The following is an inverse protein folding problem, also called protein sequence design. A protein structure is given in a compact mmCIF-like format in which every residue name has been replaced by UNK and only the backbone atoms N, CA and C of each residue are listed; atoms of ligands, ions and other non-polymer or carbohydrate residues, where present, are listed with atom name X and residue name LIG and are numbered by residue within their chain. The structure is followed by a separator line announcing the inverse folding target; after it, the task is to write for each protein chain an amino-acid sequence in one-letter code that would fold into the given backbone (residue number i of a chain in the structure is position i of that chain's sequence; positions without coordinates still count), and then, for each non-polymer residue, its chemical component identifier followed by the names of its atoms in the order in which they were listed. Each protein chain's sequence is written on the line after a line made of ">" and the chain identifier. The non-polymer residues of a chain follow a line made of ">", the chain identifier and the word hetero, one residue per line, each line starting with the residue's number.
data_IF_416645376408
#
_entry.id   IF_416645376408
#
_cell.length_a   1.000
_cell.length_b   1.000
_cell.length_c   1.000
_cell.angle_alpha   90.00
_cell.angle_beta   90.00
_cell.angle_gamma   90.00
#
_symmetry.space_group_name_H-M   'P 1'
#
loop_
_entity.id
_entity.type
_entity.pdbx_description
1 polymer ?
#
# COMPACT_ATOMS: atom_id res chain seq x y z
N UNK A 1 10.67 -48.10 3.07
CA UNK A 1 11.70 -46.96 2.91
C UNK A 1 11.31 -45.66 3.90
N UNK A 2 11.57 -45.09 4.85
CA UNK A 2 11.13 -43.69 5.02
C UNK A 2 12.18 -43.00 4.72
N UNK A 3 11.80 -42.08 3.22
CA UNK A 3 12.43 -40.70 3.28
C UNK A 3 12.93 -40.20 4.56
N UNK A 4 14.29 -39.83 4.49
CA UNK A 4 14.79 -39.20 5.64
C UNK A 4 14.18 -37.75 5.08
N UNK A 5 13.59 -37.12 6.12
CA UNK A 5 13.44 -35.47 6.05
C UNK A 5 14.77 -34.93 5.95
N UNK A 6 15.88 -34.33 4.49
CA UNK A 6 16.79 -33.42 4.77
C UNK A 6 16.52 -31.95 5.44
N UNK A 7 16.82 -31.55 6.69
CA UNK A 7 16.81 -30.60 6.47
C UNK A 7 17.42 -29.67 6.28
N UNK A 8 16.72 -28.84 5.65
CA UNK A 8 17.75 -27.86 5.11
C UNK A 8 18.56 -26.60 6.11
N UNK A 9 19.46 -26.65 5.30
CA UNK A 9 20.55 -26.07 6.02
C UNK A 9 20.24 -24.37 5.91
N UNK A 10 19.95 -23.76 7.49
CA UNK A 10 19.36 -22.11 7.14
C UNK A 10 20.40 -21.66 7.70
N UNK A 11 21.76 -22.06 7.96
CA UNK A 11 22.91 -21.08 8.56
C UNK A 11 23.75 -19.79 7.55
N UNK A 12 22.68 -19.75 6.39
CA UNK A 12 22.84 -18.74 5.27
C UNK A 12 21.85 -17.52 5.68
N UNK A 13 20.77 -17.58 6.40
CA UNK A 13 19.50 -17.01 6.39
C UNK A 13 20.25 -15.36 7.23
N UNK A 14 19.63 -14.58 6.71
CA UNK A 14 19.65 -13.21 7.12
C UNK A 14 18.21 -12.69 7.49
N UNK A 15 18.53 -11.66 8.56
CA UNK A 15 16.55 -11.12 9.49
C UNK A 15 17.33 -9.89 9.14
N UNK A 16 16.24 -9.28 8.17
CA UNK A 16 15.79 -7.78 8.03
C UNK A 16 14.37 -7.29 8.64
N UNK A 17 14.40 -6.18 9.21
CA UNK A 17 13.53 -5.78 9.54
C UNK A 17 12.97 -4.45 8.72
N UNK A 18 11.56 -4.34 8.22
CA UNK A 18 11.11 -3.44 7.53
C UNK A 18 9.64 -3.27 7.86
N UNK A 19 9.05 -2.27 7.15
CA UNK A 19 7.54 -1.59 7.18
C UNK A 19 6.94 -2.30 5.71
N UNK A 20 5.74 -3.22 6.00
CA UNK A 20 4.81 -3.26 5.17
C UNK A 20 3.89 -2.13 4.48
N UNK A 21 4.81 -2.57 2.96
CA UNK A 21 3.46 -1.62 1.82
C UNK A 21 2.23 -1.98 0.98
N UNK A 22 1.46 -2.98 1.67
CA UNK A 22 0.52 -3.97 1.41
C UNK A 22 -0.53 -2.60 1.45
N UNK A 23 -0.69 -2.44 2.49
CA UNK A 23 -1.46 -1.46 2.80
C UNK A 23 -1.26 -0.31 3.52
N UNK A 24 -2.21 0.88 3.97
CA UNK A 24 -2.18 1.97 5.12
C UNK A 24 -1.91 1.53 6.63
N UNK A 25 -2.12 0.72 7.23
CA UNK A 25 -1.26 0.09 8.32
C UNK A 25 0.10 -0.11 8.28
N UNK A 26 0.89 0.19 7.74
CA UNK A 26 2.38 0.32 7.88
C UNK A 26 2.79 -0.50 8.93
N UNK A 27 2.16 -2.12 8.82
CA UNK A 27 2.69 -2.31 9.93
C UNK A 27 4.26 -2.85 9.70
N UNK A 28 5.20 -3.36 11.14
CA UNK A 28 6.38 -3.62 10.87
C UNK A 28 6.51 -5.26 10.47
N UNK A 29 7.70 -5.56 10.32
CA UNK A 29 7.71 -6.71 9.58
C UNK A 29 8.94 -7.15 9.91
N UNK A 30 9.29 -9.13 9.75
CA UNK A 30 10.65 -9.50 9.79
C UNK A 30 10.53 -9.62 8.38
N UNK A 31 12.07 -9.66 7.94
CA UNK A 31 11.85 -10.49 6.23
C UNK A 31 13.36 -11.53 6.74
N UNK A 32 12.93 -12.84 6.29
CA UNK A 32 13.90 -13.84 5.96
C UNK A 32 13.90 -14.07 4.64
N UNK A 33 15.77 -13.63 4.64
CA UNK A 33 16.73 -13.55 3.21
C UNK A 33 18.04 -14.56 3.16
N UNK A 34 17.15 -14.91 2.39
CA UNK A 34 18.92 -16.33 2.05
C UNK A 34 19.16 -15.92 0.59
N UNK A 35 20.43 -16.10 0.12
CA UNK A 35 20.60 -15.89 -1.15
C UNK A 35 20.34 -14.73 -2.00
N UNK A 36 20.00 -13.49 -1.23
CA UNK A 36 19.67 -12.25 -1.42
C UNK A 36 18.39 -12.27 -2.10
N UNK A 37 17.49 -13.26 -1.50
CA UNK A 37 16.41 -13.53 -1.98
C UNK A 37 15.40 -13.63 -0.48
N UNK A 38 13.90 -12.68 -0.93
CA UNK A 38 12.99 -13.16 0.09
C UNK A 38 12.40 -14.28 -0.15
N UNK A 39 12.33 -14.89 1.61
CA UNK A 39 12.11 -16.40 1.37
C UNK A 39 10.89 -16.42 2.16
N UNK A 40 10.75 -14.92 3.47
CA UNK A 40 9.49 -15.63 3.98
C UNK A 40 9.30 -13.86 4.64
N UNK A 41 7.85 -13.54 4.84
CA UNK A 41 7.32 -12.55 5.71
C UNK A 41 6.64 -12.40 6.95
N UNK A 42 6.92 -12.20 8.17
CA UNK A 42 6.31 -12.13 8.85
C UNK A 42 5.86 -10.95 10.05
N UNK A 43 5.07 -10.92 11.03
CA UNK A 43 5.17 -10.04 11.36
C UNK A 43 6.42 -9.68 12.69
N UNK A 44 6.66 -8.79 12.91
CA UNK A 44 7.72 -8.33 13.87
C UNK A 44 7.56 -7.97 15.19
N UNK A 45 7.43 -9.29 16.17
CA UNK A 45 7.20 -9.03 17.53
C UNK A 45 7.73 -7.87 18.66
N UNK A 46 8.67 -7.42 17.86
CA UNK A 46 9.39 -6.59 18.47
C UNK A 46 8.54 -4.98 18.32
N UNK A 47 7.60 -4.74 17.24
CA UNK A 47 7.09 -3.84 16.60
C UNK A 47 5.92 -3.68 17.57
N UNK A 48 5.81 -2.00 18.33
CA UNK A 48 5.02 -1.70 19.06
C UNK A 48 3.72 -1.42 19.20
N UNK A 49 3.27 -1.35 17.57
CA UNK A 49 1.90 -1.67 16.87
C UNK A 49 1.11 -3.08 16.73
N UNK A 50 1.71 -3.64 15.92
CA UNK A 50 1.53 -5.04 15.43
C UNK A 50 2.05 -6.45 15.92
N UNK A 51 2.91 -5.98 17.44
CA UNK A 51 3.53 -7.06 18.16
C UNK A 51 3.36 -8.60 17.55
N UNK A 52 3.85 -8.74 16.05
CA UNK A 52 3.91 -9.82 15.19
C UNK A 52 3.06 -10.47 14.55
N UNK A 53 1.75 -9.48 14.79
CA UNK A 53 0.93 -10.18 13.85
C UNK A 53 0.67 -8.97 12.32
N UNK A 54 0.86 -10.24 11.46
CA UNK A 54 0.83 -9.36 9.94
C UNK A 54 -0.93 -10.59 9.49
N UNK A 55 -1.28 -9.43 8.76
CA UNK A 55 -2.90 -10.66 7.79
C UNK A 55 -2.28 -10.68 6.61
N UNK A 56 -2.94 -11.50 5.92
CA UNK A 56 -2.80 -12.31 4.83
C UNK A 56 -1.72 -11.46 3.34
N UNK A 57 -2.17 -10.54 3.57
CA UNK A 57 -1.85 -9.23 2.39
C UNK A 57 -0.85 -8.81 2.82
N UNK A 58 0.01 -8.82 4.13
CA UNK A 58 1.27 -8.73 4.39
C UNK A 58 1.94 -9.61 3.74
N UNK A 59 1.60 -10.95 4.93
CA UNK A 59 2.32 -12.27 3.90
C UNK A 59 2.45 -12.81 2.90
N UNK A 60 1.29 -11.97 1.63
CA UNK A 60 1.49 -12.61 0.07
C UNK A 60 2.23 -11.38 -0.40
N UNK A 61 2.83 -10.31 0.06
CA UNK A 61 3.71 -9.64 -0.27
C UNK A 61 4.96 -10.57 -1.04
N UNK A 62 5.68 -11.31 -0.78
CA UNK A 62 6.40 -12.33 -1.46
C UNK A 62 5.98 -12.74 -2.47
N UNK A 63 4.96 -12.90 -2.70
CA UNK A 63 4.17 -13.53 -4.47
C UNK A 63 4.26 -12.18 -5.07
N UNK A 64 3.46 -10.68 -4.57
CA UNK A 64 3.86 -9.24 -5.25
C UNK A 64 5.48 -9.21 -5.65
N UNK A 65 6.42 -9.32 -4.60
CA UNK A 65 8.04 -9.47 -4.95
C UNK A 65 8.37 -10.21 -6.00
N UNK A 66 8.10 -11.75 -6.45
CA UNK A 66 8.50 -13.01 -7.41
C UNK A 66 7.22 -12.60 -8.16
N UNK A 67 6.51 -12.11 -8.09
CA UNK A 67 5.17 -12.16 -9.68
C UNK A 67 5.85 -12.40 -10.88
N UNK A 68 5.90 -13.65 -11.81
CA UNK A 68 6.13 -13.59 -12.84
C UNK A 68 5.47 -12.70 -14.20
N UNK A 69 4.25 -12.04 -13.54
CA UNK A 69 3.38 -10.75 -13.98
C UNK A 69 4.10 -9.49 -13.45
N UNK A 70 5.15 -9.48 -13.30
CA UNK A 70 5.57 -8.12 -12.46
C UNK A 70 6.23 -7.30 -13.68
N UNK A 71 5.27 -6.09 -14.04
CA UNK A 71 6.43 -5.60 -14.97
C UNK A 71 7.73 -5.27 -14.71
N UNK A 72 8.91 -5.48 -15.18
CA UNK A 72 10.42 -4.99 -15.23
C UNK A 72 10.37 -3.56 -16.07
N UNK A 73 9.98 -3.39 -17.13
CA UNK A 73 10.02 -2.17 -18.12
C UNK A 73 8.53 -1.19 -18.29
N UNK A 74 8.71 -0.05 -18.74
CA UNK A 74 8.02 0.76 -18.79
C UNK A 74 7.14 -0.03 -20.00
N UNK A 75 5.73 0.06 -20.30
CA UNK A 75 4.85 -0.29 -21.49
C UNK A 75 3.81 0.81 -22.08
N UNK A 76 4.07 0.78 -23.48
CA UNK A 76 3.42 1.97 -24.31
C UNK A 76 2.26 0.95 -24.71
N UNK A 77 1.01 1.65 -24.75
CA UNK A 77 0.12 1.26 -25.72
C UNK A 77 0.78 1.09 -27.30
N UNK A 78 0.57 0.13 -27.62
CA UNK A 78 0.71 -0.07 -29.45
C UNK A 78 -0.50 0.83 -30.23
N UNK A 79 0.66 1.24 -31.36
CA UNK A 79 -0.43 2.69 -31.99
C UNK A 79 -1.22 1.80 -32.53
N UNK A 80 -2.33 2.31 -32.73
CA UNK A 80 -4.03 2.47 -33.69
C UNK A 80 -5.01 1.71 -32.76
N UNK A 81 -4.42 0.79 -31.42
CA UNK A 81 -4.99 -0.18 -30.84
C UNK A 81 -6.08 0.57 -30.05
N UNK A 82 -7.57 -0.01 -29.78
CA UNK A 82 -8.71 0.58 -28.87
C UNK A 82 -8.09 0.53 -27.83
N UNK A 83 -8.57 1.42 -26.79
CA UNK A 83 -8.99 1.68 -25.34
C UNK A 83 -9.46 0.48 -24.72
N UNK A 84 -8.58 -0.38 -23.96
CA UNK A 84 -8.72 -1.82 -23.29
C UNK A 84 -8.14 -2.54 -23.81
N UNK A 85 -7.91 -2.80 -25.14
CA UNK A 85 -7.45 -4.22 -26.47
C UNK A 85 -6.29 -4.61 -25.22
N UNK A 86 -5.80 -3.97 -24.25
CA UNK A 86 -4.56 -4.38 -23.80
C UNK A 86 -3.54 -5.33 -24.09
N UNK A 87 -3.53 -4.97 -25.63
CA UNK A 87 -1.91 -4.39 -26.35
C UNK A 87 -1.16 -3.38 -25.91
N UNK A 88 -0.04 -3.69 -25.27
CA UNK A 88 1.33 -2.73 -25.13
C UNK A 88 2.47 -3.45 -25.83
N UNK A 89 3.85 -2.81 -25.76
CA UNK A 89 4.97 -3.25 -26.14
C UNK A 89 5.63 -2.62 -25.11
N UNK A 90 6.90 -3.06 -24.88
CA UNK A 90 8.04 -2.74 -23.95
C UNK A 90 8.83 -1.45 -25.13
N UNK A 91 8.94 -0.33 -23.80
CA UNK A 91 10.08 0.87 -24.33
C UNK A 91 10.87 1.12 -23.06
N UNK A 92 12.14 1.63 -23.73
CA UNK A 92 13.05 2.41 -22.70
C UNK A 92 12.56 3.29 -21.40
N UNK A 93 13.24 3.50 -20.35
CA UNK A 93 12.91 4.06 -19.48
C UNK A 93 13.11 6.02 -19.71
N UNK A 94 14.24 6.36 -20.62
CA UNK A 94 14.36 7.10 -21.47
C UNK A 94 13.22 7.11 -22.09
N UNK A 95 12.44 6.65 -23.04
CA UNK A 95 11.63 6.90 -23.84
C UNK A 95 10.61 7.36 -22.92
N UNK A 96 10.02 6.70 -21.79
CA UNK A 96 8.74 6.64 -21.30
C UNK A 96 8.97 8.11 -20.36
N UNK A 97 10.24 8.38 -19.66
CA UNK A 97 10.31 9.47 -19.13
C UNK A 97 10.52 10.79 -20.08
N UNK A 98 10.77 10.94 -21.47
CA UNK A 98 10.68 12.10 -22.15
C UNK A 98 9.30 12.07 -23.12
N UNK A 99 8.93 10.84 -22.93
CA UNK A 99 7.48 11.18 -23.55
C UNK A 99 6.53 11.85 -22.64
N UNK A 100 6.40 11.31 -21.26
CA UNK A 100 5.95 12.24 -20.13
C UNK A 100 6.31 13.57 -20.13
N UNK A 101 7.49 13.72 -20.17
CA UNK A 101 7.87 15.47 -19.59
C UNK A 101 7.45 16.06 -20.60
N UNK A 102 7.69 15.86 -22.12
CA UNK A 102 7.25 16.47 -23.15
C UNK A 102 5.78 17.18 -22.77
N UNK A 103 4.80 16.15 -23.18
CA UNK A 103 3.51 16.48 -22.39
C UNK A 103 3.08 17.05 -21.24
N UNK A 104 3.61 16.62 -20.20
CA UNK A 104 3.43 17.31 -19.57
C UNK A 104 4.18 19.01 -19.23
N UNK A 105 4.86 19.09 -19.96
CA UNK A 105 5.78 20.95 -20.43
C UNK A 105 4.71 21.61 -21.46
N UNK A 106 4.18 20.63 -22.36
CA UNK A 106 3.05 21.37 -22.93
C UNK A 106 2.12 21.60 -22.38
N UNK A 107 1.05 20.97 -21.03
CA UNK A 107 0.15 21.41 -20.73
C UNK A 107 0.74 22.26 -19.64
N UNK A 108 1.75 22.19 -18.93
CA UNK A 108 1.98 22.83 -18.09
C UNK A 108 2.16 24.57 -19.20
N UNK A 109 2.52 24.85 -20.46
CA UNK A 109 3.09 25.71 -20.75
C UNK A 109 1.78 26.68 -21.80
N UNK A 110 0.47 25.86 -21.56
CA UNK A 110 -0.64 25.81 -22.48
C UNK A 110 -1.87 26.14 -21.52
N UNK A 111 -2.00 24.99 -20.24
CA UNK A 111 -3.20 25.38 -19.41
C UNK A 111 -2.72 24.11 -18.53
N UNK A 112 -2.02 24.73 -17.55
CA UNK A 112 -2.11 23.55 -16.08
C UNK A 112 -3.43 23.22 -15.66
N UNK A 113 -4.23 23.72 -15.55
CA UNK A 113 -5.36 22.87 -15.31
C UNK A 113 -5.87 21.70 -16.12
N UNK A 114 -5.30 21.82 -17.62
CA UNK A 114 -5.71 20.37 -18.14
C UNK A 114 -5.31 19.34 -17.54
N UNK A 115 -4.24 19.26 -16.53
CA UNK A 115 -4.02 18.00 -16.05
C UNK A 115 -4.98 17.63 -14.65
N UNK A 116 -5.15 16.30 -14.62
CA UNK A 116 -6.13 15.84 -13.63
C UNK A 116 -4.83 15.05 -12.53
N UNK A 117 -4.63 14.94 -11.82
CA UNK A 117 -3.62 14.68 -10.71
C UNK A 117 -4.62 14.08 -9.96
N UNK A 118 -4.09 12.64 -9.25
CA UNK A 118 -5.24 11.66 -8.37
C UNK A 118 -4.07 11.14 -7.90
N UNK A 119 -3.56 10.75 -6.36
CA UNK A 119 -3.02 9.86 -5.44
C UNK A 119 -3.46 9.78 -4.72
N UNK A 120 -2.71 8.52 -4.39
CA UNK A 120 -3.41 7.31 -3.33
C UNK A 120 -3.14 7.75 -1.90
N UNK A 121 -3.39 6.74 -0.98
CA UNK A 121 -2.98 6.97 0.31
C UNK A 121 -1.96 6.24 0.63
N UNK A 122 -0.62 7.47 0.32
CA UNK A 122 0.67 6.62 0.57
C UNK A 122 1.05 8.05 1.78
N UNK A 123 2.38 7.85 2.19
CA UNK A 123 3.13 8.60 3.07
C UNK A 123 3.53 9.85 2.44
N UNK A 124 3.83 9.83 1.07
CA UNK A 124 4.78 11.13 0.12
C UNK A 124 3.55 11.96 -0.21
N UNK A 125 2.26 12.38 -0.12
CA UNK A 125 1.06 13.17 -0.24
C UNK A 125 1.61 14.49 -0.12
N UNK A 126 2.14 14.20 0.65
CA UNK A 126 2.69 16.47 1.07
C UNK A 126 3.64 16.53 -0.18
N UNK A 127 5.17 15.53 -0.46
CA UNK A 127 5.34 16.18 -1.62
C UNK A 127 5.02 15.93 -3.05
N UNK A 128 3.51 14.97 -3.25
CA UNK A 128 3.24 15.19 -4.44
C UNK A 128 1.78 16.28 -4.65
N UNK A 129 1.41 16.74 -3.38
CA UNK A 129 0.13 18.17 -3.34
C UNK A 129 1.58 19.23 -3.54
N UNK A 130 2.40 19.27 -3.29
CA UNK A 130 3.70 20.42 -3.59
C UNK A 130 4.03 20.24 -5.05
N UNK A 131 4.39 19.35 -5.62
CA UNK A 131 4.52 18.86 -6.91
C UNK A 131 3.08 19.59 -8.08
N UNK A 132 1.82 19.16 -7.49
CA UNK A 132 1.07 19.78 -8.09
C UNK A 132 1.03 21.43 -8.26
N UNK A 133 1.24 21.59 -6.70
CA UNK A 133 1.06 23.32 -6.80
C UNK A 133 1.89 23.77 -7.41
N UNK A 134 3.12 23.26 -7.78
CA UNK A 134 4.62 23.88 -8.52
C UNK A 134 4.21 23.40 -9.91
N UNK A 135 3.37 22.23 -9.96
CA UNK A 135 3.06 22.34 -11.66
C UNK A 135 1.94 23.54 -12.12
N UNK A 136 1.15 24.08 -11.16
CA UNK A 136 0.04 24.97 -11.52
C UNK A 136 -1.31 24.62 -11.29
N UNK A 137 -1.50 23.18 -11.84
CA UNK A 137 -3.11 22.63 -11.58
C UNK A 137 -3.76 22.64 -10.46
N UNK A 138 -4.57 22.93 -10.06
CA UNK A 138 -5.80 22.83 -9.36
C UNK A 138 -6.73 21.27 -9.51
N UNK A 139 -6.68 21.05 -10.31
CA UNK A 139 -7.44 19.81 -10.35
C UNK A 139 -6.32 18.60 -9.60
N UNK A 140 -5.66 18.67 -8.59
CA UNK A 140 -5.15 17.48 -7.68
C UNK A 140 -6.51 17.21 -6.02
N UNK A 141 -6.15 15.61 -6.10
CA UNK A 141 -6.80 15.52 -5.54
C UNK A 141 -6.66 14.24 -4.82
N UNK A 142 -6.15 14.25 -3.43
CA UNK A 142 -5.29 12.70 -2.53
C UNK A 142 -6.33 12.03 -1.81
N UNK A 143 -6.37 10.99 -1.32
CA UNK A 143 -7.34 9.62 -1.38
C UNK A 143 -8.26 10.26 0.18
N UNK A 144 -7.85 11.06 0.46
CA UNK A 144 -8.07 11.59 1.73
C UNK A 144 -9.83 12.12 1.30
N UNK A 145 -9.77 13.12 0.37
CA UNK A 145 -11.12 13.76 -0.29
C UNK A 145 -12.10 12.34 -0.77
N UNK A 146 -11.78 11.68 -0.86
CA UNK A 146 -12.51 10.13 -1.75
C UNK A 146 -13.12 9.77 -0.48
N UNK A 147 -12.28 9.41 0.96
CA UNK A 147 -12.31 8.69 1.54
C UNK A 147 -12.76 9.05 3.16
N UNK A 148 -11.93 9.79 3.18
CA UNK A 148 -11.95 10.32 5.14
C UNK A 148 -12.53 11.38 5.17
N UNK A 149 -12.65 11.86 3.87
CA UNK A 149 -13.83 13.40 4.35
C UNK A 149 -15.30 13.08 4.62
N UNK A 150 -15.97 12.29 4.35
CA UNK A 150 -17.37 11.63 4.84
C UNK A 150 -16.79 11.20 6.56
N UNK A 151 -16.21 10.46 6.86
CA UNK A 151 -15.77 10.60 8.16
C UNK A 151 -15.64 11.79 9.42
N UNK A 152 -14.47 12.47 8.85
CA UNK A 152 -14.48 13.98 9.11
C UNK A 152 -15.96 14.84 8.99
N UNK A 153 -16.61 14.71 8.61
CA UNK A 153 -18.15 15.58 8.17
C UNK A 153 -18.76 14.84 8.97
N UNK A 154 -19.24 13.77 9.17
CA UNK A 154 -20.09 12.82 9.93
C UNK A 154 -19.45 13.05 11.53
N UNK A 155 -18.53 13.39 11.79
CA UNK A 155 -17.72 13.79 13.25
C UNK A 155 -18.39 14.58 13.66
N UNK A 156 -18.47 15.98 12.30
CA UNK A 156 -19.02 17.62 12.71
C UNK A 156 -20.46 17.23 13.26
N UNK A 157 -21.16 16.31 13.07
CA UNK A 157 -22.73 16.50 12.91
C UNK A 157 -22.95 15.31 13.90
N UNK A 158 -22.21 14.61 14.42
CA UNK A 158 -22.14 13.48 15.13
C UNK A 158 -21.87 14.06 16.29
N UNK A 159 -20.77 14.23 16.71
CA UNK A 159 -19.65 14.48 17.78
C UNK A 159 -19.01 16.10 18.30
N UNK A 160 -19.83 16.41 16.86
CA UNK A 160 -19.59 18.99 16.70
C UNK A 160 -17.99 18.80 16.69
N UNK A 161 -16.81 18.07 16.36
CA UNK A 161 -15.54 18.22 15.73
C UNK A 161 -15.31 17.44 14.48
N UNK A 162 -14.98 17.81 14.09
CA UNK A 162 -14.25 16.90 12.90
C UNK A 162 -12.95 16.04 13.53
N UNK A 163 -12.66 14.15 12.48
CA UNK A 163 -11.63 13.61 13.29
C UNK A 163 -11.09 12.70 12.22
N UNK A 164 -9.71 12.75 11.77
CA UNK A 164 -9.67 12.38 10.83
C UNK A 164 -8.81 11.12 10.72
N UNK A 165 -9.00 10.30 12.03
CA UNK A 165 -8.25 9.12 12.63
C UNK A 165 -8.69 8.55 12.62
N UNK A 166 -8.57 6.86 13.00
CA UNK A 166 -9.45 5.95 12.87
C UNK A 166 -9.29 5.62 14.40
N UNK A 167 -10.34 5.98 15.16
CA UNK A 167 -10.22 5.74 16.77
C UNK A 167 -9.60 4.33 16.83
N UNK A 168 -8.86 4.15 17.90
CA UNK A 168 -8.85 3.03 18.29
C UNK A 168 -9.62 2.72 19.86
N UNK A 169 -10.47 1.19 19.54
CA UNK A 169 -11.22 1.17 21.22
C UNK A 169 -10.82 0.86 22.04
N UNK A 170 -11.63 1.36 23.31
CA UNK A 170 -10.39 1.14 24.46
C UNK A 170 -10.65 -0.31 25.28
N UNK A 171 -9.55 -0.90 24.48
CA UNK A 171 -9.82 -2.25 24.87
C UNK A 171 -9.28 -2.80 25.79
N UNK A 172 -9.23 -2.18 27.01
CA UNK A 172 -8.93 -2.55 28.54
C UNK A 172 -10.33 -2.29 29.24
N UNK A 173 -10.72 -1.46 29.09
CA UNK A 173 -12.24 -1.04 29.60
C UNK A 173 -14.10 -1.39 28.72
N UNK A 174 -13.41 -2.00 27.18
CA UNK A 174 -14.44 -2.31 26.59
C UNK A 174 -15.62 -3.89 26.77
N UNK A 175 -16.07 -3.90 27.71
CA UNK A 175 -17.02 -4.99 28.21
C UNK A 175 -17.59 -5.95 27.00
N UNK A 176 -18.03 -4.87 25.64
CA UNK A 176 -18.84 -5.86 24.54
C UNK A 176 -18.56 -5.14 23.07
N UNK A 177 -18.42 -6.03 22.11
CA UNK A 177 -17.38 -5.12 21.20
C UNK A 177 -18.39 -6.21 19.97
N UNK A 178 -18.96 -5.79 18.90
CA UNK A 178 -20.02 -6.23 18.01
C UNK A 178 -18.58 -5.69 16.56
N UNK A 179 -18.99 -6.59 16.11
CA UNK A 179 -17.90 -6.98 14.69
C UNK A 179 -19.26 -6.82 13.82
N UNK A 180 -19.41 -6.10 12.76
CA UNK A 180 -20.11 -6.08 11.48
C UNK A 180 -19.48 -6.23 9.86
N UNK A 181 -19.40 -7.22 9.66
CA UNK A 181 -19.03 -6.95 8.07
C UNK A 181 -17.15 -7.45 8.64
N UNK A 182 -16.89 -7.28 9.62
CA UNK A 182 -15.33 -7.29 9.46
C UNK A 182 -14.27 -8.95 9.03
N UNK A 183 -13.85 -8.89 8.50
CA UNK A 183 -12.90 -10.12 8.38
C UNK A 183 -11.15 -9.90 9.37
N UNK A 184 -12.04 -10.11 9.99
CA UNK A 184 -10.43 -10.24 11.15
C UNK A 184 -8.78 -10.51 10.76
N UNK A 185 -9.08 -11.71 10.45
CA UNK A 185 -8.01 -12.87 9.87
C UNK A 185 -7.90 -12.94 8.55
N UNK A 186 -8.05 -11.99 7.55
CA UNK A 186 -7.70 -11.65 6.22
C UNK A 186 -7.43 -10.33 6.28
N UNK A 187 -8.05 -9.48 6.51
CA UNK A 187 -7.92 -7.69 5.85
C UNK A 187 -7.98 -7.05 6.89
N UNK A 188 -7.91 -6.89 8.47
CA UNK A 188 -8.10 -6.27 9.43
C UNK A 188 -7.22 -5.86 10.11
N UNK A 189 -7.08 -4.81 10.63
CA UNK A 189 -5.90 -4.16 11.00
C UNK A 189 -5.10 -5.11 12.12
N UNK A 190 -4.26 -5.31 12.26
CA UNK A 190 -3.42 -6.18 12.91
C UNK A 190 -3.33 -6.11 14.53
N UNK A 191 -3.84 -4.80 14.64
CA UNK A 191 -4.07 -4.48 16.07
C UNK A 191 -5.28 -5.44 16.75
N UNK A 192 -6.28 -5.49 15.83
CA UNK A 192 -7.48 -5.96 16.28
C UNK A 192 -7.32 -7.16 16.49
N UNK A 193 -6.31 -8.22 15.90
CA UNK A 193 -5.89 -9.70 15.78
C UNK A 193 -5.32 -9.88 17.11
N UNK A 194 -4.60 -8.87 17.75
CA UNK A 194 -4.14 -8.91 18.95
C UNK A 194 -5.10 -9.05 20.26
N UNK A 195 -6.15 -8.53 19.97
CA UNK A 195 -6.88 -7.81 21.41
C UNK A 195 -8.46 -8.84 21.47
N UNK A 196 -8.59 -9.31 19.92
CA UNK A 196 -9.71 -10.12 20.02
C UNK A 196 -9.33 -11.53 20.60
N UNK A 197 -10.24 -12.29 21.67
CA UNK A 197 -10.15 -13.34 22.21
C UNK A 197 -11.09 -14.35 21.35
N UNK A 198 -9.82 -15.40 20.58
CA UNK A 198 -10.60 -16.15 19.71
C UNK A 198 -11.55 -16.79 20.47
N UNK A 199 -12.35 -16.59 19.32
CA UNK A 199 -13.94 -17.89 20.31
C UNK A 199 -13.31 -18.62 20.59
#
# INVERSE_FOLDING_TARGET
>A
MATVMEFEDHSKQEIKYSTCYMCACRCGIKVTVEDNKVRFIQGNRNHPINQGVLCAKGSAGIMKQYSPGKLRNPLRRKPGTERGAGEFEEISWDEAINTLTERLAHIRATDPNKLAYFTGRDQMQALTGLWAQQFGTLNWSAHGGFCSVNMATAGLYMLGHAFWEFGDPDWDRTKYFMLWGVAEDHSSNPRRLYTSPSP
#
